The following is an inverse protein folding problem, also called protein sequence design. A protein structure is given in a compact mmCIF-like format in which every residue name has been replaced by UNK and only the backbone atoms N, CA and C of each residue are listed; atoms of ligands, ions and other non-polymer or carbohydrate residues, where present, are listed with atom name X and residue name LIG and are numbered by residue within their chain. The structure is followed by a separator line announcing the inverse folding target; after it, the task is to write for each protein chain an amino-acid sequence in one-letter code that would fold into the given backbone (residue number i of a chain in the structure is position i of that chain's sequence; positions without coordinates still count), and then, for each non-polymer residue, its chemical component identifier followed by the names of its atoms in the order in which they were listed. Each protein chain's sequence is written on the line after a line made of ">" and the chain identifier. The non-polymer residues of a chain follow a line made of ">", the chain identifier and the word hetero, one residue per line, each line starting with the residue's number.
data_IF_904350491928
#
_entry.id   IF_904350491928
#
_cell.length_a   1.000
_cell.length_b   1.000
_cell.length_c   1.000
_cell.angle_alpha   90.00
_cell.angle_beta   90.00
_cell.angle_gamma   90.00
#
_symmetry.space_group_name_H-M   'P 1'
#
loop_
_entity.id
_entity.type
_entity.pdbx_description
1 polymer ?
#
# COMPACT_ATOMS: atom_id res chain seq x y z
N UNK A 1 -15.70 16.54 33.54
CA UNK A 1 -14.25 17.39 33.24
C UNK A 1 -14.42 16.67 31.77
N UNK A 2 -14.65 17.38 30.54
CA UNK A 2 -14.47 16.78 29.33
C UNK A 2 -12.88 16.82 28.93
N UNK A 3 -12.47 15.61 28.45
CA UNK A 3 -11.05 15.74 27.70
C UNK A 3 -11.20 16.29 26.33
N UNK A 4 -11.02 17.19 26.23
CA UNK A 4 -10.51 17.82 24.60
C UNK A 4 -9.52 17.24 23.69
N UNK A 5 -9.51 16.11 22.78
CA UNK A 5 -8.75 15.54 21.60
C UNK A 5 -7.88 17.09 21.33
N UNK A 6 -6.84 16.78 21.70
CA UNK A 6 -6.02 17.93 21.27
C UNK A 6 -5.90 17.87 19.95
N UNK A 7 -5.87 19.18 19.28
CA UNK A 7 -5.96 18.88 17.69
C UNK A 7 -4.57 18.94 17.20
N UNK A 8 -3.55 17.76 16.67
CA UNK A 8 -2.35 18.13 16.50
C UNK A 8 -1.87 19.10 15.65
N UNK A 9 -0.90 19.47 16.57
CA UNK A 9 0.15 21.02 16.44
C UNK A 9 -0.16 21.30 14.95
N UNK A 10 -0.23 22.31 14.18
CA UNK A 10 -0.48 22.21 12.72
C UNK A 10 1.61 22.27 11.71
N UNK A 11 2.28 22.72 13.29
CA UNK A 11 3.77 22.65 13.09
C UNK A 11 4.11 21.55 13.10
N UNK A 12 3.85 20.43 13.97
CA UNK A 12 4.07 19.41 13.31
C UNK A 12 3.64 18.47 12.16
N UNK A 13 2.80 18.51 11.76
CA UNK A 13 2.30 18.07 10.37
C UNK A 13 2.59 18.44 9.58
N UNK A 14 3.26 20.01 9.80
CA UNK A 14 3.94 20.91 8.75
C UNK A 14 5.25 20.23 8.22
N UNK A 15 6.32 20.10 9.49
CA UNK A 15 7.62 19.11 9.96
C UNK A 15 7.76 17.64 9.24
N UNK A 16 6.72 16.97 9.79
CA UNK A 16 6.91 15.67 9.27
C UNK A 16 6.41 15.42 8.25
N UNK A 17 5.61 16.22 7.29
CA UNK A 17 5.37 16.20 5.49
C UNK A 17 6.87 16.51 5.18
N UNK A 18 7.35 17.45 5.33
CA UNK A 18 8.37 18.20 4.56
C UNK A 18 9.82 17.01 4.68
N UNK A 19 9.87 16.33 6.04
CA UNK A 19 10.70 15.20 6.57
C UNK A 19 10.72 14.37 5.14
N UNK A 20 9.27 13.40 5.44
CA UNK A 20 8.66 12.60 4.72
C UNK A 20 9.10 13.21 2.94
N UNK A 21 8.44 14.13 2.49
CA UNK A 21 8.61 14.79 1.29
C UNK A 21 10.72 14.81 0.76
N UNK A 22 11.18 15.32 1.69
CA UNK A 22 12.67 14.98 1.39
C UNK A 22 13.34 13.61 1.29
N UNK A 23 12.34 12.75 2.03
CA UNK A 23 12.73 11.07 1.90
C UNK A 23 12.38 10.72 0.82
N UNK A 24 11.46 11.10 0.54
CA UNK A 24 11.01 10.06 -0.90
C UNK A 24 11.90 11.03 -2.03
N UNK A 25 12.19 11.99 -1.71
CA UNK A 25 12.95 12.94 -2.91
C UNK A 25 14.72 12.24 -3.50
N UNK A 26 14.86 12.19 -2.02
CA UNK A 26 16.57 10.89 -1.54
C UNK A 26 16.15 9.69 -2.15
N UNK A 27 15.20 8.80 -2.02
CA UNK A 27 14.53 7.42 -2.56
C UNK A 27 14.79 7.14 -3.62
N UNK A 28 14.35 7.66 -4.30
CA UNK A 28 14.52 8.47 -5.78
C UNK A 28 15.80 8.09 -6.38
N UNK A 29 17.22 8.53 -5.42
CA UNK A 29 18.45 9.16 -6.46
C UNK A 29 19.34 8.00 -5.52
N UNK A 30 18.90 7.70 -4.22
CA UNK A 30 20.19 6.66 -3.90
C UNK A 30 19.17 5.57 -3.30
N UNK A 31 19.73 4.10 -2.42
CA UNK A 31 19.67 3.70 -1.69
C UNK A 31 19.54 3.60 -0.28
N UNK A 32 18.22 3.40 0.43
CA UNK A 32 17.76 4.04 1.69
C UNK A 32 19.39 3.76 2.56
N UNK A 33 20.23 2.62 2.71
CA UNK A 33 21.63 2.45 3.41
C UNK A 33 22.23 3.78 3.60
N UNK A 34 22.11 4.63 2.26
CA UNK A 34 23.19 5.67 1.80
C UNK A 34 22.21 6.91 2.50
N UNK A 35 20.68 7.00 2.96
CA UNK A 35 20.39 7.88 3.09
C UNK A 35 20.71 8.12 4.45
N UNK A 36 21.13 9.66 5.17
CA UNK A 36 21.70 10.20 6.22
C UNK A 36 20.52 11.23 6.69
N UNK A 37 20.66 11.49 8.25
CA UNK A 37 19.80 12.32 8.98
C UNK A 37 20.30 13.68 8.33
N UNK A 38 21.14 13.89 7.93
CA UNK A 38 22.18 14.96 7.41
C UNK A 38 21.35 15.33 6.02
N UNK A 39 21.29 14.12 4.74
CA UNK A 39 20.36 14.77 3.31
C UNK A 39 19.23 15.09 4.10
N UNK A 40 18.33 14.53 4.63
CA UNK A 40 17.35 14.58 5.02
C UNK A 40 16.87 15.95 5.70
N UNK A 41 17.94 16.62 6.28
CA UNK A 41 17.60 17.58 7.24
C UNK A 41 17.85 18.95 6.16
N UNK A 42 18.89 18.73 5.74
CA UNK A 42 19.38 19.30 4.65
C UNK A 42 18.05 19.73 3.29
N UNK A 43 17.73 18.86 2.57
CA UNK A 43 16.34 18.62 1.47
C UNK A 43 15.18 18.68 2.38
N UNK A 44 14.75 18.80 3.71
CA UNK A 44 13.78 19.60 4.12
C UNK A 44 14.00 20.84 4.29
N UNK A 45 15.36 21.58 4.83
CA UNK A 45 15.08 22.83 5.32
C UNK A 45 15.18 23.12 6.38
N UNK A 46 15.67 21.68 7.48
CA UNK A 46 15.17 22.14 9.07
C UNK A 46 16.74 21.93 9.39
N UNK A 47 16.42 22.16 10.66
CA UNK A 47 18.15 21.94 11.62
C UNK A 47 18.40 19.86 12.33
N UNK A 48 18.77 19.37 12.23
CA UNK A 48 19.23 18.25 12.54
C UNK A 48 18.29 18.05 13.96
N UNK A 49 18.51 18.72 14.74
CA UNK A 49 17.95 19.13 16.53
C UNK A 49 16.46 18.75 16.27
N UNK A 50 15.56 19.46 15.11
CA UNK A 50 14.26 19.25 14.62
C UNK A 50 13.82 18.07 13.87
N UNK A 51 14.97 17.21 13.03
CA UNK A 51 14.64 15.82 13.16
C UNK A 51 14.52 15.15 14.17
N UNK A 52 15.37 15.08 14.85
CA UNK A 52 15.39 14.21 16.04
C UNK A 52 14.23 14.61 17.51
N UNK A 53 13.45 15.88 16.81
CA UNK A 53 12.12 15.76 17.92
C UNK A 53 11.11 15.03 17.39
N UNK A 54 11.16 14.13 16.34
CA UNK A 54 9.95 13.59 15.24
C UNK A 54 10.80 12.18 15.38
N UNK A 55 11.90 11.88 14.52
CA UNK A 55 12.36 10.82 14.46
C UNK A 55 13.54 10.55 15.23
N UNK A 56 13.47 9.37 15.71
CA UNK A 56 15.10 8.98 16.50
C UNK A 56 16.35 8.48 14.87
N UNK A 57 15.73 8.21 13.44
CA UNK A 57 16.67 7.74 12.81
C UNK A 57 15.47 7.73 11.36
N UNK A 58 16.85 7.48 10.38
CA UNK A 58 15.76 7.67 9.07
C UNK A 58 14.66 6.31 8.67
N UNK A 59 15.45 5.06 9.42
CA UNK A 59 14.54 3.59 9.72
C UNK A 59 12.95 4.32 9.97
N UNK A 60 13.10 5.15 10.98
CA UNK A 60 11.53 5.24 11.57
C UNK A 60 10.65 6.21 11.02
N UNK A 61 11.28 7.12 10.33
CA UNK A 61 10.43 7.46 8.77
C UNK A 61 10.41 6.25 7.72
N UNK A 62 10.75 5.39 7.67
CA UNK A 62 10.58 3.94 6.65
C UNK A 62 9.57 3.76 7.35
N UNK A 63 9.36 3.75 8.65
CA UNK A 63 7.98 2.75 9.24
C UNK A 63 7.12 3.42 8.89
N UNK A 64 7.39 4.63 9.93
CA UNK A 64 5.67 5.40 9.96
C UNK A 64 5.48 5.38 8.42
N UNK A 65 6.07 5.48 6.81
CA UNK A 65 5.54 5.38 5.99
C UNK A 65 4.91 4.18 5.69
N UNK A 66 5.60 2.90 5.74
CA UNK A 66 5.09 1.70 5.77
C UNK A 66 3.95 1.44 6.33
N UNK A 67 3.88 1.80 7.58
CA UNK A 67 2.24 1.75 7.95
C UNK A 67 1.31 2.16 7.52
N UNK A 68 1.28 3.62 7.17
CA UNK A 68 0.44 4.29 6.71
C UNK A 68 -0.42 3.48 5.22
N UNK A 69 0.90 2.99 4.42
CA UNK A 69 0.56 2.09 3.17
C UNK A 69 -0.23 1.18 3.69
N UNK A 70 0.45 0.17 4.80
CA UNK A 70 -0.38 -0.68 5.04
C UNK A 70 -1.76 -0.41 5.69
N UNK A 71 -1.56 0.44 6.60
CA UNK A 71 -3.26 1.13 7.07
C UNK A 71 -4.14 1.52 6.04
N UNK A 72 -3.80 2.67 5.25
CA UNK A 72 -4.58 2.76 4.36
C UNK A 72 -4.85 1.78 3.29
N UNK A 73 -4.23 0.43 3.26
CA UNK A 73 -4.57 -0.50 2.37
C UNK A 73 -5.46 -1.62 3.24
N UNK A 74 -5.50 -2.17 4.29
CA UNK A 74 -5.97 -2.95 5.43
C UNK A 74 -7.71 -2.17 5.97
N UNK A 75 -7.75 -0.74 6.09
CA UNK A 75 -8.54 -0.09 6.30
C UNK A 75 -9.82 -0.10 4.95
N UNK A 76 -9.28 -0.25 4.09
CA UNK A 76 -10.27 -0.72 2.85
C UNK A 76 -10.36 -2.16 2.58
N UNK A 77 -9.69 -3.25 3.07
CA UNK A 77 -9.90 -4.48 3.19
C UNK A 77 -10.78 -4.49 3.99
N UNK A 78 -10.67 -4.51 5.05
CA UNK A 78 -11.86 -4.45 6.54
C UNK A 78 -13.24 -4.14 5.85
N UNK A 79 -13.86 -3.32 5.21
CA UNK A 79 -14.63 -3.23 4.59
C UNK A 79 -15.05 -3.97 3.15
N UNK A 80 -14.15 -4.82 3.09
CA UNK A 80 -14.95 -5.65 1.91
C UNK A 80 -15.64 -6.58 2.35
N UNK A 81 -16.92 -6.97 1.25
CA UNK A 81 -17.37 -8.53 1.50
C UNK A 81 -17.10 -8.87 0.16
N UNK A 82 -16.43 -10.10 0.18
CA UNK A 82 -15.67 -10.47 -0.42
C UNK A 82 -17.14 -11.27 -1.65
N UNK A 83 -18.44 -11.63 -1.21
CA UNK A 83 -19.31 -12.34 -1.87
C UNK A 83 -19.67 -10.92 -3.13
N UNK A 84 -20.04 -9.34 -2.14
CA UNK A 84 -20.29 -8.47 -3.34
C UNK A 84 -19.30 -7.88 -4.43
N UNK A 85 -18.33 -8.08 -3.23
CA UNK A 85 -16.96 -8.19 -4.71
C UNK A 85 -16.85 -8.78 -5.94
N UNK A 86 -17.00 -10.29 -5.38
CA UNK A 86 -16.71 -10.58 -6.89
C UNK A 86 -17.89 -10.30 -8.00
N UNK A 87 -19.17 -9.79 -7.61
CA UNK A 87 -19.54 -9.36 -8.63
C UNK A 87 -19.33 -7.85 -8.79
N UNK A 88 -18.96 -7.12 -8.17
CA UNK A 88 -18.28 -5.49 -8.36
C UNK A 88 -16.81 -5.24 -8.19
N UNK A 89 -16.04 -5.79 -8.90
CA UNK A 89 -14.08 -6.29 -8.54
C UNK A 89 -13.38 -4.81 -8.45
N UNK A 90 -14.46 -3.75 -9.03
CA UNK A 90 -13.82 -2.31 -9.19
C UNK A 90 -13.35 -1.81 -8.09
N UNK A 91 -14.39 -1.62 -7.61
CA UNK A 91 -14.76 -0.67 -6.08
C UNK A 91 -13.64 -0.91 -4.81
N UNK A 92 -13.03 -2.45 -4.89
CA UNK A 92 -11.92 -1.97 -3.91
C UNK A 92 -10.31 -1.37 -4.77
N UNK A 93 -10.57 -1.58 -5.91
CA UNK A 93 -9.36 -1.06 -6.75
C UNK A 93 -9.48 0.51 -6.33
N UNK A 94 -10.27 0.90 -7.04
CA UNK A 94 -10.55 2.75 -7.11
C UNK A 94 -10.27 2.74 -5.43
N UNK A 95 -11.33 2.58 -4.34
CA UNK A 95 -10.79 2.70 -3.13
C UNK A 95 -9.14 2.49 -2.92
N UNK A 96 -8.71 1.55 -2.95
CA UNK A 96 -7.03 1.41 -3.09
C UNK A 96 -6.64 2.51 -3.61
N UNK A 97 -6.77 2.67 -4.90
CA UNK A 97 -6.07 3.70 -5.72
C UNK A 97 -6.54 5.55 -4.99
N UNK A 98 -7.25 5.64 -4.64
CA UNK A 98 -7.53 6.70 -4.30
C UNK A 98 -6.71 6.93 -3.02
N UNK A 99 -6.05 5.79 -1.84
CA UNK A 99 -4.83 6.57 -0.98
C UNK A 99 -3.93 6.52 -1.88
N UNK A 100 -3.75 5.97 -2.99
CA UNK A 100 -2.49 6.09 -3.41
C UNK A 100 -2.04 7.61 -4.41
N UNK A 101 -3.36 8.11 -4.82
CA UNK A 101 -3.62 9.21 -5.10
C UNK A 101 -3.00 10.32 -4.56
N UNK A 102 -3.44 10.21 -2.71
CA UNK A 102 -2.85 11.53 -2.18
C UNK A 102 -1.42 12.16 -1.95
N UNK A 103 -0.46 11.08 -2.17
CA UNK A 103 0.78 11.46 -2.52
C UNK A 103 1.41 10.13 -3.52
N UNK A 104 1.02 10.61 -4.76
CA UNK A 104 1.64 9.90 -5.59
C UNK A 104 3.12 9.32 -6.20
N UNK A 105 3.49 10.64 -5.54
CA UNK A 105 5.34 11.03 -6.08
C UNK A 105 5.79 10.47 -4.88
N UNK A 106 4.95 10.73 -3.77
CA UNK A 106 5.67 10.09 -2.62
C UNK A 106 6.26 8.32 -2.69
N UNK A 107 4.75 8.06 -2.98
CA UNK A 107 4.57 6.49 -3.47
C UNK A 107 5.02 5.57 -4.45
N UNK A 108 5.35 6.45 -5.84
CA UNK A 108 6.13 5.89 -7.02
C UNK A 108 7.49 6.44 -6.32
N UNK A 109 7.95 7.13 -6.27
CA UNK A 109 9.37 7.35 -5.68
C UNK A 109 10.25 5.73 -4.76
N UNK A 110 9.31 5.58 -3.99
CA UNK A 110 9.39 4.34 -3.10
C UNK A 110 9.62 3.24 -3.44
N UNK A 111 8.37 2.49 -4.62
CA UNK A 111 8.43 1.60 -5.40
C UNK A 111 9.26 1.85 -6.49
N UNK A 112 9.59 2.52 -6.97
CA UNK A 112 10.48 2.52 -7.73
C UNK A 112 12.07 2.45 -7.32
N UNK A 113 12.25 2.87 -6.78
CA UNK A 113 13.86 2.99 -5.89
C UNK A 113 14.15 1.47 -5.60
N UNK A 114 15.23 1.25 -5.38
CA UNK A 114 15.64 -0.18 -4.60
C UNK A 114 16.02 -0.73 -3.17
N UNK A 115 14.10 -0.62 -3.54
CA UNK A 115 13.79 -0.62 -1.46
C UNK A 115 13.06 -1.44 -1.30
N UNK A 116 14.25 -3.23 -1.65
CA UNK A 116 13.52 -4.35 -1.69
C UNK A 116 12.87 -4.43 -0.46
N UNK A 117 13.93 -4.74 0.71
CA UNK A 117 13.26 -4.83 1.77
C UNK A 117 11.86 -3.73 2.72
N UNK A 118 11.38 -2.71 2.33
CA UNK A 118 10.54 -1.94 2.49
C UNK A 118 9.01 -2.68 1.58
N UNK A 119 9.19 -2.66 0.50
CA UNK A 119 8.66 -3.66 -0.47
C UNK A 119 8.32 -4.76 -0.48
N UNK A 120 9.32 -5.67 0.18
CA UNK A 120 8.65 -7.03 0.64
C UNK A 120 7.58 -7.20 2.16
N UNK A 121 8.04 -5.90 3.29
CA UNK A 121 7.30 -5.85 4.47
C UNK A 121 5.95 -5.45 3.82
N UNK A 122 5.75 -4.51 3.06
CA UNK A 122 4.55 -4.05 2.47
C UNK A 122 3.94 -5.13 1.66
N UNK A 123 4.18 -5.80 0.67
CA UNK A 123 3.71 -7.07 0.45
C UNK A 123 3.34 -8.15 1.22
N UNK A 124 3.98 -8.74 2.28
CA UNK A 124 4.15 -9.13 2.89
C UNK A 124 2.75 -9.30 3.54
N UNK A 125 2.69 -8.15 4.72
CA UNK A 125 2.05 -7.72 5.01
C UNK A 125 0.21 -7.70 4.44
N UNK A 126 0.00 -7.36 3.39
CA UNK A 126 -0.92 -7.25 2.54
C UNK A 126 -1.62 -8.60 1.89
N UNK A 127 -0.85 -9.42 1.51
CA UNK A 127 -0.94 -10.91 1.44
C UNK A 127 -1.74 -11.48 2.66
N UNK A 128 -0.94 -11.27 3.67
CA UNK A 128 -1.23 -12.29 5.00
C UNK A 128 -2.80 -11.59 5.09
N UNK A 129 -2.95 -10.11 5.25
CA UNK A 129 -4.75 -9.32 5.70
C UNK A 129 -5.69 -10.03 4.21
N UNK A 130 -5.11 -9.99 3.25
CA UNK A 130 -5.67 -10.56 2.05
C UNK A 130 -5.93 -12.09 2.68
N UNK A 131 -5.53 -12.72 3.49
CA UNK A 131 -5.25 -14.18 3.01
C UNK A 131 -6.38 -14.22 4.66
N UNK A 132 -6.27 -13.59 5.42
CA UNK A 132 -6.93 -13.33 6.73
C UNK A 132 -8.52 -13.26 5.91
N UNK A 133 -8.70 -11.92 5.56
CA UNK A 133 -10.15 -11.77 5.33
C UNK A 133 -10.63 -12.42 4.31
N UNK A 134 -10.03 -12.73 3.02
CA UNK A 134 -10.88 -14.01 2.33
C UNK A 134 -11.01 -14.73 2.86
N UNK A 135 -10.47 -15.62 3.84
CA UNK A 135 -10.88 -16.76 4.44
C UNK A 135 -11.66 -17.05 5.56
N UNK A 136 -11.46 -15.80 5.93
CA UNK A 136 -12.85 -15.86 6.74
C UNK A 136 -13.98 -15.39 6.67
N UNK A 137 -14.63 -15.16 5.25
CA UNK A 137 -16.01 -14.80 4.55
C UNK A 137 -15.85 -16.32 3.42
N UNK A 138 -14.75 -16.91 2.87
CA UNK A 138 -15.22 -17.36 2.19
C UNK A 138 -14.48 -19.25 2.46
N UNK A 139 -15.21 -20.16 2.42
CA UNK A 139 -14.38 -21.38 1.74
C UNK A 139 -13.71 -21.86 0.77
N UNK A 140 -12.29 -21.67 1.08
CA UNK A 140 -11.22 -21.92 0.24
C UNK A 140 -9.77 -22.97 0.32
N UNK A 141 -9.53 -23.82 -0.48
CA UNK A 141 -8.75 -24.51 -0.25
C UNK A 141 -7.22 -23.73 0.16
N UNK A 142 -6.25 -23.52 1.14
CA UNK A 142 -5.63 -23.07 1.76
C UNK A 142 -4.37 -22.86 1.01
N UNK A 143 -3.93 -24.26 0.11
CA UNK A 143 -3.11 -23.74 -1.05
C UNK A 143 -3.15 -22.66 -2.01
N UNK A 144 -4.71 -23.17 -2.56
CA UNK A 144 -4.90 -22.11 -3.66
C UNK A 144 -5.01 -20.79 -3.59
N UNK A 145 -5.63 -20.77 -2.09
CA UNK A 145 -5.48 -19.05 -1.65
C UNK A 145 -4.24 -18.65 -0.97
N UNK A 146 -2.75 -19.12 -1.36
CA UNK A 146 -1.29 -19.02 -1.51
C UNK A 146 -1.18 -18.39 -2.87
N UNK A 147 -1.40 -19.46 -3.48
CA UNK A 147 -1.19 -18.94 -5.22
C UNK A 147 -2.48 -17.66 -5.17
N UNK A 148 -3.67 -17.82 -5.12
CA UNK A 148 -4.40 -16.09 -5.67
C UNK A 148 -3.32 -15.20 -4.84
N UNK A 149 -2.98 -15.60 -3.79
CA UNK A 149 -2.45 -14.15 -3.13
C UNK A 149 -1.27 -13.72 -3.42
N UNK A 150 -0.56 -14.75 -3.92
CA UNK A 150 0.33 -14.56 -4.54
C UNK A 150 0.68 -13.80 -6.08
N UNK A 151 -0.36 -14.79 -6.50
CA UNK A 151 -0.42 -13.97 -8.58
C UNK A 151 -0.96 -12.96 -7.98
N UNK A 152 -1.85 -12.75 -7.13
CA UNK A 152 -2.57 -11.07 -7.44
C UNK A 152 -1.57 -9.94 -6.86
N UNK A 153 -0.80 -10.38 -5.54
CA UNK A 153 -0.15 -9.17 -5.31
C UNK A 153 0.75 -8.54 -5.90
N UNK A 154 1.36 -9.98 -6.67
CA UNK A 154 2.78 -9.70 -7.59
C UNK A 154 2.26 -8.83 -8.56
N UNK A 155 1.14 -9.55 -9.35
CA UNK A 155 0.71 -8.84 -10.42
C UNK A 155 0.28 -7.01 -9.88
N UNK A 156 -0.25 -6.99 -8.96
CA UNK A 156 -0.93 -5.74 -8.89
C UNK A 156 0.58 -4.55 -8.48
N UNK A 157 1.79 -5.35 -7.72
CA UNK A 157 2.83 -4.35 -7.49
C UNK A 157 3.73 -4.06 -9.18
N UNK A 158 3.92 -5.56 -9.52
CA UNK A 158 4.13 -5.44 -10.86
C UNK A 158 3.61 -4.21 -11.89
N UNK A 159 2.59 -4.52 -12.29
CA UNK A 159 1.83 -3.42 -13.20
C UNK A 159 1.73 -1.75 -12.46
N UNK A 160 1.62 -1.53 -11.18
CA UNK A 160 1.97 -0.17 -10.41
C UNK A 160 3.23 0.18 -11.02
N UNK A 161 4.15 -0.58 -10.34
CA UNK A 161 5.56 -0.10 -10.70
C UNK A 161 6.12 0.05 -12.46
N UNK A 162 5.66 -0.69 -12.90
CA UNK A 162 6.52 -0.40 -14.57
C UNK A 162 5.02 0.60 -14.86
N UNK A 163 4.38 1.05 -14.24
CA UNK A 163 3.04 2.66 -14.53
C UNK A 163 4.31 3.42 -14.39
N UNK A 164 4.50 3.27 -13.07
CA UNK A 164 4.79 4.74 -12.22
C UNK A 164 6.63 4.90 -12.70
N UNK A 165 7.66 3.73 -13.53
CA UNK A 165 8.51 3.74 -15.04
C UNK A 165 8.18 4.54 -15.97
N UNK A 166 6.73 4.08 -16.18
CA UNK A 166 6.64 4.78 -17.91
C UNK A 166 5.83 5.48 -18.24
N UNK A 167 5.69 6.64 -18.23
CA UNK A 167 4.83 7.42 -18.91
C UNK A 167 4.52 7.02 -20.07
N UNK A 168 3.20 6.08 -20.21
CA UNK A 168 2.61 5.56 -21.18
C UNK A 168 1.30 6.39 -21.46
N UNK A 169 1.03 7.45 -20.84
CA UNK A 169 -0.10 8.22 -21.42
C UNK A 169 -1.47 7.12 -20.74
N UNK A 170 -1.06 6.41 -19.96
CA UNK A 170 -2.57 5.73 -19.28
C UNK A 170 -2.79 6.47 -17.95
N UNK A 171 -4.09 6.66 -17.74
CA UNK A 171 -4.80 7.52 -16.75
C UNK A 171 -4.34 6.42 -15.45
N UNK A 172 -4.07 6.33 -14.43
CA UNK A 172 -4.35 5.59 -13.05
C UNK A 172 -5.91 4.99 -13.37
N UNK A 173 -6.92 5.82 -13.39
CA UNK A 173 -8.37 5.28 -13.56
C UNK A 173 -8.26 4.20 -13.98
N UNK A 174 -7.90 3.98 -15.66
CA UNK A 174 -8.18 3.41 -16.44
C UNK A 174 -7.18 2.33 -16.44
N UNK A 175 -5.84 2.39 -15.76
CA UNK A 175 -4.94 1.05 -15.07
C UNK A 175 -5.57 0.12 -14.16
N UNK A 176 -6.34 0.94 -12.74
CA UNK A 176 -6.99 0.62 -12.29
C UNK A 176 -8.17 -0.54 -12.65
N UNK A 177 -9.01 -0.47 -13.42
CA UNK A 177 -10.21 -0.67 -14.32
C UNK A 177 -9.17 -1.71 -14.99
N UNK A 178 -8.51 -1.65 -15.60
CA UNK A 178 -7.66 -3.27 -16.29
C UNK A 178 -7.25 -4.16 -15.08
N UNK A 179 -6.40 -3.83 -13.96
CA UNK A 179 -5.69 -4.72 -13.29
C UNK A 179 -7.31 -5.31 -12.28
N UNK A 180 -8.04 -4.81 -12.60
CA UNK A 180 -9.34 -5.10 -11.42
C UNK A 180 -9.75 -6.41 -12.17
N UNK A 181 -10.12 -6.05 -13.88
CA UNK A 181 -11.05 -6.97 -14.31
C UNK A 181 -9.75 -8.47 -14.73
N UNK A 182 -8.43 -7.99 -14.74
CA UNK A 182 -7.20 -9.15 -14.55
C UNK A 182 -7.20 -10.39 -13.25
N UNK A 183 -7.05 -9.10 -12.13
CA UNK A 183 -6.96 -9.45 -11.11
C UNK A 183 -8.37 -10.84 -10.59
N UNK A 184 -9.37 -10.34 -10.67
CA UNK A 184 -10.99 -10.77 -10.80
C UNK A 184 -11.39 -11.81 -11.80
N UNK A 185 -10.51 -11.56 -13.01
CA UNK A 185 -10.99 -12.71 -14.12
C UNK A 185 -10.59 -13.51 -13.39
N UNK A 186 -8.69 -13.85 -13.56
CA UNK A 186 -8.16 -14.99 -12.92
C UNK A 186 -8.80 -15.37 -11.76
N UNK A 187 -9.24 -15.09 -10.57
CA UNK A 187 -10.28 -15.56 -9.33
C UNK A 187 -11.19 -16.24 -9.55
N UNK A 188 -11.87 -15.68 -10.24
CA UNK A 188 -13.64 -16.09 -10.39
C UNK A 188 -13.24 -17.26 -11.64
N UNK A 189 -12.32 -17.18 -12.40
CA UNK A 189 -11.80 -18.80 -13.55
C UNK A 189 -12.02 -19.85 -12.29
N UNK A 190 -10.74 -19.39 -11.86
CA UNK A 190 -10.35 -20.54 -11.02
C UNK A 190 -11.61 -21.16 -10.14
N UNK A 191 -12.33 -20.31 -9.39
CA UNK A 191 -13.35 -20.67 -8.17
C UNK A 191 -14.70 -20.94 -8.99
N UNK A 192 -14.87 -20.93 -10.70
CA UNK A 192 -15.99 -21.07 -10.98
C UNK A 192 -15.61 -22.81 -11.25
N UNK A 193 -14.30 -22.53 -12.08
CA UNK A 193 -13.55 -24.21 -12.53
C UNK A 193 -14.05 -25.60 -11.86
N UNK A 194 -14.10 -24.97 -9.86
CA UNK A 194 -14.60 -25.72 -9.04
C UNK A 194 -15.65 -25.35 -7.95
N UNK A 195 -16.88 -25.63 -8.35
CA UNK A 195 -18.09 -24.83 -7.85
C UNK A 195 -17.89 -25.16 -6.26
N UNK A 196 -17.67 -26.79 -6.16
CA UNK A 196 -17.65 -27.13 -4.92
C UNK A 196 -16.33 -27.14 -3.60
N UNK A 197 -15.95 -26.10 -4.25
CA UNK A 197 -14.70 -25.64 -3.47
C UNK A 197 -15.01 -24.27 -2.73
N UNK A 198 -16.03 -23.94 -3.09
CA UNK A 198 -16.91 -22.47 -2.29
C UNK A 198 -18.37 -22.70 -1.68
N UNK A 199 -18.20 -23.02 -0.19
CA UNK A 199 -19.33 -23.40 0.50
C UNK A 199 -19.04 -21.78 1.99
N UNK A 200 -20.22 -21.11 1.23
CA UNK A 200 -19.51 -20.10 2.64
C UNK A 200 -19.69 -20.50 4.34
N UNK A 201 -19.03 -19.87 4.66
CA UNK A 201 -18.96 -20.27 6.34
C UNK A 201 -20.31 -19.21 6.74
N UNK A 202 -21.35 -20.50 7.15
CA UNK A 202 -22.19 -20.04 7.60
C UNK A 202 -21.99 -19.29 9.23
N UNK A 203 -22.75 -18.20 9.33
CA UNK A 203 -22.34 -17.62 10.42
C UNK A 203 -22.71 -18.66 12.31
#
# INVERSE_FOLDING_TARGET
>A
METQAKRPDRRVIKTKRAIRSAFAQLVAQKDISDITIKDIADAADINRKTFYNYYSGVYEVVEEIEDEIINAFTAVLAEVDFNTVLNNPQVIFYRLSAGIRSDLKLYSSLFIGNNTSMTQKIINTIKVKIKETFGSQVAVDPALLEVMSDYSTAGLVAVYQSWFRNDNGVSLETLTNWISKLCFGGVTGMVAANPGMLEKKDQ
#
